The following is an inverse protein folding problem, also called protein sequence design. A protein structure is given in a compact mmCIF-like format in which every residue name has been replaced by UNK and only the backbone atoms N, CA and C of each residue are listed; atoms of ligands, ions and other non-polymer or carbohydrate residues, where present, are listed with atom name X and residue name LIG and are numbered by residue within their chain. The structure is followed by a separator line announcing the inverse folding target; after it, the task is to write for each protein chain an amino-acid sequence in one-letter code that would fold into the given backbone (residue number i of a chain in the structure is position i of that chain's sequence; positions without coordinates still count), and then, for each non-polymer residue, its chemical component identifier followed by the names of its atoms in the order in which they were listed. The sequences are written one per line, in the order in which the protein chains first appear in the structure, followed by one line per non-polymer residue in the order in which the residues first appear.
data_IF_943645318169
#
_entry.id   IF_943645318169
#
_cell.length_a   1.000
_cell.length_b   1.000
_cell.length_c   1.000
_cell.angle_alpha   90.00
_cell.angle_beta   90.00
_cell.angle_gamma   90.00
#
_symmetry.space_group_name_H-M   'P 1'
#
loop_
_entity.id
_entity.type
_entity.pdbx_description
1 polymer ?
#
# COMPACT_ATOMS: atom_id res chain seq x y z
N UNK A 1 2.61 7.67 23.88
CA UNK A 1 4.20 8.04 23.42
C UNK A 1 4.05 8.17 22.09
N UNK A 2 4.30 9.42 21.11
CA UNK A 2 4.53 9.22 19.95
C UNK A 2 5.79 8.85 19.65
N UNK A 3 5.89 7.89 19.42
CA UNK A 3 7.12 6.87 18.33
C UNK A 3 7.65 8.32 17.38
N UNK A 4 8.39 9.29 17.12
CA UNK A 4 9.15 9.42 16.12
C UNK A 4 9.54 8.81 15.11
N UNK A 5 9.06 8.59 14.24
CA UNK A 5 9.87 7.79 13.08
C UNK A 5 11.47 8.45 12.49
N UNK A 6 12.35 7.88 12.38
CA UNK A 6 13.44 8.16 11.58
C UNK A 6 13.07 8.94 10.43
N UNK A 7 14.02 9.83 9.97
CA UNK A 7 14.77 10.69 8.92
C UNK A 7 14.91 9.44 7.91
N UNK A 8 14.37 8.94 6.53
CA UNK A 8 15.42 8.25 5.87
C UNK A 8 15.78 9.25 4.86
N UNK A 9 16.93 9.47 3.80
CA UNK A 9 17.70 10.04 2.50
C UNK A 9 17.90 8.53 1.90
N UNK A 10 16.98 8.93 0.91
CA UNK A 10 17.67 7.78 -0.43
C UNK A 10 18.21 8.95 -1.66
N UNK A 11 19.04 8.55 -1.90
CA UNK A 11 20.00 9.21 -2.65
C UNK A 11 20.34 8.58 -4.36
N UNK A 12 20.05 8.52 -5.12
CA UNK A 12 20.76 7.82 -6.73
C UNK A 12 21.40 8.86 -7.53
N UNK A 13 22.47 8.40 -8.29
CA UNK A 13 23.44 9.14 -9.00
C UNK A 13 23.36 8.20 -10.30
N UNK A 14 22.70 9.04 -11.68
CA UNK A 14 22.50 8.59 -12.95
C UNK A 14 23.02 9.43 -14.13
N UNK A 15 23.79 9.06 -14.81
CA UNK A 15 24.19 10.05 -16.06
C UNK A 15 22.83 9.85 -17.23
N UNK A 16 22.13 11.50 -17.11
CA UNK A 16 21.05 11.72 -18.03
C UNK A 16 21.80 12.96 -18.93
N UNK A 17 21.04 12.79 -20.27
CA UNK A 17 20.60 13.87 -21.15
C UNK A 17 20.40 15.14 -20.10
N UNK A 18 20.40 15.90 -20.49
CA UNK A 18 19.58 17.43 -20.48
C UNK A 18 18.11 17.12 -20.34
N UNK A 19 17.34 17.35 -19.00
CA UNK A 19 15.91 17.01 -19.34
C UNK A 19 15.23 18.43 -19.25
N UNK A 20 14.24 18.34 -19.86
CA UNK A 20 12.94 19.50 -19.61
C UNK A 20 12.58 19.50 -17.89
N UNK A 21 11.84 20.17 -17.50
CA UNK A 21 11.90 20.41 -15.80
C UNK A 21 10.43 19.57 -16.06
N UNK A 22 9.69 19.67 -17.04
CA UNK A 22 8.70 19.10 -16.39
C UNK A 22 8.56 17.62 -16.35
N UNK A 23 9.49 16.82 -17.50
CA UNK A 23 9.72 15.50 -17.25
C UNK A 23 10.49 15.38 -16.12
N UNK A 24 11.64 15.95 -15.45
CA UNK A 24 12.21 16.07 -14.31
C UNK A 24 11.45 15.29 -13.12
N UNK A 25 10.44 16.63 -13.28
CA UNK A 25 9.46 16.50 -11.74
C UNK A 25 8.98 15.45 -11.80
N UNK A 26 8.33 14.78 -13.24
CA UNK A 26 6.92 13.28 -13.08
C UNK A 26 8.30 12.39 -12.96
N UNK A 27 9.28 12.13 -13.22
CA UNK A 27 10.30 11.32 -13.20
C UNK A 27 10.39 11.04 -11.66
N UNK A 28 10.46 12.16 -11.29
CA UNK A 28 10.84 12.06 -9.33
C UNK A 28 9.56 12.07 -8.93
N UNK A 29 8.50 12.34 -9.31
CA UNK A 29 7.18 12.12 -8.31
C UNK A 29 6.94 10.02 -8.37
N UNK A 30 7.19 9.78 -9.95
CA UNK A 30 7.31 8.20 -10.02
C UNK A 30 8.10 7.06 -9.16
N UNK A 31 9.54 7.86 -9.08
CA UNK A 31 10.17 7.44 -8.30
C UNK A 31 10.15 7.31 -6.42
N UNK A 32 9.41 8.71 -6.25
CA UNK A 32 8.92 8.62 -5.00
C UNK A 32 7.30 7.80 -4.72
N UNK A 33 6.76 7.41 -5.62
CA UNK A 33 5.58 6.87 -5.62
C UNK A 33 6.01 5.19 -5.33
N UNK A 34 6.71 4.69 -6.46
CA UNK A 34 6.96 3.27 -6.19
C UNK A 34 7.97 3.11 -5.23
N UNK A 35 8.91 4.12 -4.23
CA UNK A 35 9.40 3.21 -3.45
C UNK A 35 8.28 3.55 -2.28
N UNK A 36 7.25 4.35 -2.38
CA UNK A 36 6.49 4.46 -1.07
C UNK A 36 5.85 3.05 -1.34
N UNK A 37 5.05 2.81 -2.38
CA UNK A 37 4.27 1.17 -2.87
C UNK A 37 5.07 0.13 -2.54
N UNK A 38 6.12 0.23 -2.77
CA UNK A 38 6.78 -0.95 -2.40
C UNK A 38 6.96 -1.12 -0.77
N UNK A 39 7.36 -0.40 0.00
CA UNK A 39 7.12 -0.17 1.47
C UNK A 39 5.60 -0.41 1.67
N UNK A 40 5.20 -0.32 1.24
CA UNK A 40 3.43 -0.82 1.97
C UNK A 40 3.44 -2.07 1.29
N UNK A 41 3.60 -2.66 -0.09
CA UNK A 41 3.68 -4.06 -0.05
C UNK A 41 3.87 -5.11 0.75
N UNK A 42 5.75 -4.52 0.98
CA UNK A 42 6.22 -5.13 2.41
C UNK A 42 5.72 -5.49 3.42
N UNK A 43 4.93 -4.75 3.74
CA UNK A 43 4.19 -4.01 5.20
C UNK A 43 4.74 -3.54 6.32
N UNK A 44 5.83 -2.85 5.90
CA UNK A 44 7.28 -1.81 6.42
C UNK A 44 5.63 -0.68 6.92
N UNK A 45 5.07 -0.31 5.81
CA UNK A 45 3.91 0.79 6.10
C UNK A 45 2.48 0.56 6.06
N UNK A 46 1.71 1.06 6.73
CA UNK A 46 0.64 0.99 6.19
C UNK A 46 0.08 1.63 5.36
N UNK A 47 -1.68 1.73 4.77
CA UNK A 47 -2.09 2.84 3.41
C UNK A 47 -2.06 3.96 4.11
N UNK A 48 -2.86 4.22 5.43
CA UNK A 48 -3.03 5.60 5.75
C UNK A 48 -1.37 6.33 5.94
N UNK A 49 -0.40 6.00 6.45
CA UNK A 49 1.30 6.49 5.99
C UNK A 49 1.48 6.65 4.60
N UNK A 50 1.64 5.57 3.54
CA UNK A 50 1.67 5.72 2.45
C UNK A 50 0.80 7.35 2.04
N UNK A 51 -0.44 7.49 1.89
CA UNK A 51 -1.17 8.12 1.77
C UNK A 51 -0.33 10.01 2.31
N UNK A 52 -0.20 9.54 3.61
CA UNK A 52 0.38 11.03 4.45
C UNK A 52 1.96 11.16 3.53
N UNK A 53 2.69 10.01 2.82
CA UNK A 53 3.82 10.56 2.48
C UNK A 53 4.00 10.66 0.84
N UNK A 54 2.86 10.47 0.49
CA UNK A 54 2.73 10.50 -0.97
C UNK A 54 1.73 12.01 -1.08
N UNK A 55 1.22 12.41 -0.34
CA UNK A 55 0.51 13.78 0.06
C UNK A 55 -1.46 13.48 -0.98
N UNK A 56 -1.78 12.32 -0.90
CA UNK A 56 -2.90 11.38 -1.31
C UNK A 56 -3.43 11.62 0.09
N UNK A 57 -5.34 10.80 -0.29
CA UNK A 57 -6.11 10.66 0.38
C UNK A 57 -6.02 9.18 0.02
N UNK A 58 -6.63 8.39 1.49
CA UNK A 58 -6.28 7.35 1.73
C UNK A 58 -7.25 6.08 0.58
N UNK A 59 -8.25 6.76 0.19
CA UNK A 59 -9.07 5.88 -0.91
C UNK A 59 -7.82 5.91 -1.94
N UNK A 60 -7.39 7.28 -2.84
CA UNK A 60 -6.38 7.23 -3.82
C UNK A 60 -5.00 6.46 -3.58
N UNK A 61 -4.88 6.07 -2.53
CA UNK A 61 -3.82 4.76 -2.23
C UNK A 61 -4.26 3.00 -2.32
N UNK A 62 -5.26 3.21 -1.57
CA UNK A 62 -6.48 1.63 -2.27
C UNK A 62 -6.42 1.40 -3.38
N UNK A 63 -7.20 2.68 -4.45
CA UNK A 63 -6.90 2.76 -5.90
C UNK A 63 -5.32 2.05 -6.67
N UNK A 64 -4.42 3.24 -5.72
CA UNK A 64 -3.03 3.22 -6.78
C UNK A 64 -2.44 1.35 -6.07
N UNK A 65 -2.78 1.27 -5.02
CA UNK A 65 -2.50 -0.80 -4.67
C UNK A 65 -3.01 -1.61 -5.82
N UNK A 66 -4.14 -1.31 -6.31
CA UNK A 66 -4.43 -2.28 -7.38
C UNK A 66 -3.97 -2.04 -8.48
N UNK A 67 -3.40 -0.67 -9.05
CA UNK A 67 -2.56 -0.72 -10.07
C UNK A 67 -0.96 -1.06 -9.93
N UNK A 68 -0.40 -1.18 -8.47
CA UNK A 68 0.69 -2.15 -8.36
C UNK A 68 0.65 -3.45 -7.54
N UNK A 69 -0.61 -4.07 -8.24
CA UNK A 69 -1.30 -5.32 -7.33
C UNK A 69 -0.94 -5.58 -6.26
N UNK A 70 -0.97 -4.69 -5.09
CA UNK A 70 -0.49 -5.09 -4.22
C UNK A 70 -2.18 -5.42 -3.40
N UNK A 71 -2.00 -6.75 -2.88
CA UNK A 71 -3.14 -7.23 -1.87
C UNK A 71 -2.64 -7.35 -0.41
N UNK A 72 -2.85 -6.76 0.26
CA UNK A 72 -2.64 -6.63 2.20
C UNK A 72 -3.33 -7.56 2.71
N UNK A 73 -4.14 -8.28 2.24
CA UNK A 73 -5.13 -9.44 2.97
C UNK A 73 -3.82 -10.17 2.66
N UNK A 74 -3.82 -11.08 3.84
CA UNK A 74 -3.67 -12.44 3.87
C UNK A 74 -3.98 -13.79 2.77
N UNK A 75 -2.82 -13.93 1.57
CA UNK A 75 -3.80 -15.04 1.25
C UNK A 75 -4.42 -15.64 1.68
N UNK A 76 -5.51 -16.23 1.24
CA UNK A 76 -6.92 -17.04 2.26
C UNK A 76 -7.02 -17.85 0.94
N UNK A 77 -6.78 -19.46 1.54
CA UNK A 77 -7.27 -20.40 0.45
C UNK A 77 -8.78 -20.63 0.23
N UNK A 78 -9.26 -21.12 -0.91
CA UNK A 78 -10.78 -21.40 -0.94
C UNK A 78 -11.37 -22.00 0.09
N UNK A 79 -10.60 -22.95 0.81
CA UNK A 79 -11.21 -23.96 1.33
C UNK A 79 -10.88 -23.28 3.04
N UNK A 80 -9.75 -22.36 3.37
CA UNK A 80 -10.38 -21.34 4.61
C UNK A 80 -11.63 -20.63 4.48
N UNK A 81 -12.02 -19.92 3.25
CA UNK A 81 -13.07 -19.13 3.07
C UNK A 81 -14.12 -19.86 3.26
N UNK A 82 -14.12 -21.35 2.74
CA UNK A 82 -15.43 -21.75 2.64
C UNK A 82 -15.54 -22.09 4.41
N UNK A 83 -14.97 -22.37 5.03
CA UNK A 83 -14.71 -23.14 6.33
C UNK A 83 -15.38 -21.47 7.39
N UNK A 84 -14.47 -20.69 7.31
CA UNK A 84 -15.04 -19.40 7.76
C UNK A 84 -16.58 -18.84 7.43
N UNK A 85 -16.99 -18.97 6.23
CA UNK A 85 -18.47 -18.63 5.71
C UNK A 85 -19.63 -19.74 6.85
N UNK A 86 -19.06 -21.48 6.51
CA UNK A 86 -20.23 -22.06 7.00
C UNK A 86 -20.19 -21.73 8.69
N UNK A 87 -18.68 -21.43 9.58
CA UNK A 87 -18.96 -21.05 10.90
C UNK A 87 -19.61 -19.93 11.07
N UNK A 88 -19.30 -18.86 10.29
CA UNK A 88 -20.34 -18.05 10.62
C UNK A 88 -21.47 -17.91 10.19
N UNK A 89 -22.03 -18.58 9.14
CA UNK A 89 -23.71 -19.17 9.39
C UNK A 89 -24.19 -20.20 10.52
N UNK A 90 -23.31 -21.02 11.18
CA UNK A 90 -23.90 -21.78 11.77
C UNK A 90 -24.03 -20.97 13.27
N UNK A 91 -22.77 -19.85 13.83
CA UNK A 91 -23.10 -18.97 14.21
C UNK A 91 -24.45 -18.16 14.78
N UNK A 92 -25.15 -17.56 13.20
CA UNK A 92 -26.03 -16.89 13.16
C UNK A 92 -27.25 -17.84 13.23
N UNK A 93 -27.39 -18.83 12.81
CA UNK A 93 -28.41 -20.42 13.35
C UNK A 93 -28.77 -20.05 14.76
N UNK A 94 -27.53 -20.60 15.60
CA UNK A 94 -27.39 -20.46 16.72
C UNK A 94 -27.97 -19.16 17.97
N UNK A 95 -27.98 -18.27 17.50
CA UNK A 95 -28.54 -17.19 17.81
C UNK A 95 -29.97 -16.54 17.31
N UNK A 96 -30.67 -17.69 16.34
CA UNK A 96 -32.07 -16.90 15.90
C UNK A 96 -33.10 -18.11 16.42
N UNK A 97 -32.69 -19.17 17.42
CA UNK A 97 -33.12 -19.89 18.31
C UNK A 97 -33.01 -19.82 19.82
#
# INVERSE_FOLDING_TARGET
MQTQLPRLQCQFTLELPKLPEEIRVEAEQMAKEAYVMTLLKHGFISSGRAGRLLGMQRLDVIELMGKYGICIFAPQTTEELKQEVAESLALLEQHQS
#
